data_IF_471376404678
#
_entry.id   IF_471376404678
#
_cell.length_a   1.000
_cell.length_b   1.000
_cell.length_c   1.000
_cell.angle_alpha   90.00
_cell.angle_beta   90.00
_cell.angle_gamma   90.00
#
_symmetry.space_group_name_H-M   'P 1'
#
loop_
_entity.id
_entity.type
_entity.pdbx_description
1 polymer ?
#
# COMPACT_ATOMS: atom_id res chain seq x y z
N UNK A 1 10.07 7.28 -11.97
CA UNK A 1 10.01 5.90 -10.71
C UNK A 1 9.21 4.87 -11.65
N UNK A 2 10.41 3.79 -11.94
CA UNK A 2 10.16 2.64 -12.48
C UNK A 2 9.01 1.42 -11.68
N UNK A 3 8.06 1.11 -12.31
CA UNK A 3 7.24 0.08 -11.95
C UNK A 3 8.03 -0.62 -12.20
N UNK A 4 8.21 -2.05 -11.29
CA UNK A 4 9.07 -3.29 -11.24
C UNK A 4 7.93 -4.45 -11.81
N UNK A 5 8.27 -5.51 -12.23
CA UNK A 5 7.39 -6.58 -12.17
C UNK A 5 7.06 -7.07 -10.90
N UNK A 6 7.73 -6.96 -10.06
CA UNK A 6 6.88 -7.78 -8.71
C UNK A 6 5.89 -6.82 -7.97
N UNK A 7 6.15 -5.30 -8.53
CA UNK A 7 4.97 -4.34 -8.04
C UNK A 7 4.21 -4.30 -8.78
N UNK A 8 4.20 -4.91 -10.28
CA UNK A 8 2.77 -5.32 -11.09
C UNK A 8 2.23 -6.29 -10.24
N UNK A 9 3.13 -7.30 -10.53
CA UNK A 9 2.17 -8.88 -10.22
C UNK A 9 1.78 -8.09 -8.61
N UNK A 10 2.10 -7.85 -7.79
CA UNK A 10 1.32 -7.81 -6.39
C UNK A 10 0.43 -6.52 -6.06
N UNK A 11 0.67 -5.69 -7.11
CA UNK A 11 -0.30 -4.49 -6.92
C UNK A 11 -1.66 -4.97 -7.57
N UNK A 12 -1.88 -6.23 -8.89
CA UNK A 12 -2.89 -6.38 -9.61
C UNK A 12 -3.85 -7.60 -8.48
N UNK A 13 -2.58 -7.98 -7.70
CA UNK A 13 -3.38 -8.94 -6.73
C UNK A 13 -4.47 -8.24 -5.75
N UNK A 14 -3.41 -7.07 -5.40
CA UNK A 14 -4.18 -6.66 -4.12
C UNK A 14 -5.77 -6.05 -4.23
N UNK A 15 -5.60 -5.38 -5.80
CA UNK A 15 -7.29 -5.51 -6.30
C UNK A 15 -7.99 -6.31 -6.78
N UNK A 16 -7.48 -7.81 -6.72
CA UNK A 16 -8.17 -8.70 -7.49
C UNK A 16 -8.52 -9.17 -8.98
N UNK A 17 -7.20 -8.14 -9.88
CA UNK A 17 -7.67 -8.59 -11.18
C UNK A 17 -6.59 -9.74 -11.90
N UNK A 18 -7.37 -9.80 -12.71
CA UNK A 18 -6.69 -10.85 -13.82
C UNK A 18 -5.73 -9.82 -14.29
N UNK A 19 -4.97 -10.39 -15.63
CA UNK A 19 -4.05 -9.96 -16.50
C UNK A 19 -4.74 -9.07 -17.38
N UNK A 20 -6.11 -9.79 -17.89
CA UNK A 20 -6.99 -9.52 -18.72
C UNK A 20 -7.97 -7.93 -18.12
N UNK A 21 -7.99 -7.81 -16.81
CA UNK A 21 -8.53 -6.68 -16.24
C UNK A 21 -7.65 -5.48 -16.25
N UNK A 22 -6.08 -5.81 -16.01
CA UNK A 22 -5.61 -4.66 -16.18
C UNK A 22 -5.06 -4.40 -17.94
N UNK A 23 -5.25 -5.35 -18.52
CA UNK A 23 -5.03 -4.89 -20.16
C UNK A 23 -6.17 -4.14 -20.17
N UNK A 24 -7.32 -4.18 -19.82
CA UNK A 24 -8.33 -3.30 -20.45
C UNK A 24 -8.47 -2.24 -19.50
N UNK A 25 -8.23 -2.43 -18.78
CA UNK A 25 -8.13 -0.71 -17.71
C UNK A 25 -6.43 -0.05 -18.46
N UNK A 26 -5.14 -0.59 -18.57
CA UNK A 26 -4.56 0.02 -18.98
C UNK A 26 -4.32 0.35 -20.67
N UNK A 27 -5.24 -0.16 -21.54
CA UNK A 27 -5.22 -0.05 -22.64
C UNK A 27 -4.09 -0.50 -23.68
N UNK A 28 -3.23 -1.95 -22.78
CA UNK A 28 -2.46 -2.49 -23.31
C UNK A 28 -2.60 -3.56 -23.51
N UNK A 29 -1.67 -4.83 -24.43
CA UNK A 29 -2.31 -5.60 -24.94
C UNK A 29 -1.84 -6.65 -23.82
N UNK A 30 -2.44 -7.42 -23.54
CA UNK A 30 -2.12 -8.31 -22.85
C UNK A 30 -1.11 -9.59 -22.35
N UNK A 31 -1.04 -9.47 -23.84
CA UNK A 31 1.28 -10.14 -23.53
C UNK A 31 1.51 -9.41 -23.24
N UNK A 32 1.85 -8.14 -23.64
CA UNK A 32 2.74 -7.00 -23.05
C UNK A 32 2.60 -7.02 -21.57
N UNK A 33 1.57 -7.31 -20.79
CA UNK A 33 1.33 -7.25 -19.32
C UNK A 33 1.82 -8.42 -18.89
N UNK A 34 2.03 -9.78 -19.50
CA UNK A 34 2.33 -11.45 -19.17
C UNK A 34 3.92 -11.11 -19.26
N UNK A 35 4.33 -10.31 -20.72
CA UNK A 35 5.80 -10.64 -20.62
C UNK A 35 6.35 -9.43 -19.63
N UNK A 36 5.76 -8.48 -19.38
CA UNK A 36 6.75 -7.66 -18.14
C UNK A 36 6.70 -8.12 -17.02
N UNK A 37 5.55 -8.48 -16.66
CA UNK A 37 4.69 -9.38 -15.30
C UNK A 37 6.29 -10.67 -15.29
N UNK A 38 6.77 -11.37 -16.32
CA UNK A 38 7.21 -12.51 -16.63
C UNK A 38 8.96 -12.00 -16.10
N UNK A 39 9.22 -10.69 -16.36
CA UNK A 39 10.72 -9.96 -16.79
C UNK A 39 10.87 -10.11 -17.85
N UNK A 40 10.35 -10.82 -19.11
CA UNK A 40 10.70 -11.25 -20.11
C UNK A 40 10.69 -9.90 -21.40
N UNK A 41 10.01 -8.87 -20.89
CA UNK A 41 9.72 -7.47 -21.85
C UNK A 41 10.48 -6.24 -20.80
N UNK A 42 10.79 -5.46 -21.19
CA UNK A 42 11.09 -4.39 -20.57
C UNK A 42 10.47 -3.19 -21.45
N UNK A 43 9.02 -2.95 -21.39
CA UNK A 43 7.83 -1.90 -22.05
C UNK A 43 8.44 -0.52 -21.71
N UNK A 44 8.49 0.43 -23.14
CA UNK A 44 8.77 1.51 -22.54
C UNK A 44 7.86 2.58 -21.29
N UNK A 45 8.48 3.59 -20.82
CA UNK A 45 8.54 4.62 -19.73
C UNK A 45 6.87 4.89 -19.84
N UNK A 46 6.55 4.98 -21.06
CA UNK A 46 4.67 5.29 -21.28
C UNK A 46 4.35 4.15 -20.98
N UNK A 47 4.40 3.31 -21.25
CA UNK A 47 3.61 1.70 -21.17
C UNK A 47 3.59 1.89 -19.57
N UNK A 48 4.83 1.85 -19.03
CA UNK A 48 4.73 1.50 -17.47
C UNK A 48 4.26 2.70 -16.40
N UNK A 49 4.03 4.21 -17.23
CA UNK A 49 3.39 4.72 -16.37
C UNK A 49 1.96 4.71 -16.33
N UNK A 50 0.99 4.08 -17.83
CA UNK A 50 -0.23 3.89 -17.79
C UNK A 50 -0.44 2.79 -17.12
N UNK A 51 0.31 1.77 -17.05
CA UNK A 51 0.28 0.33 -15.98
C UNK A 51 -0.13 0.62 -14.80
N UNK A 52 1.04 1.42 -14.54
CA UNK A 52 1.16 1.86 -13.01
C UNK A 52 -0.22 3.02 -12.63
N UNK A 53 -0.84 3.85 -13.76
CA UNK A 53 -1.81 4.46 -12.95
C UNK A 53 -2.84 4.02 -12.85
N UNK A 54 -3.10 2.84 -13.82
CA UNK A 54 -4.05 2.17 -14.04
C UNK A 54 -4.60 1.38 -12.55
N UNK A 55 -3.28 1.05 -11.92
CA UNK A 55 -3.48 0.29 -10.98
C UNK A 55 -3.54 0.90 -9.36
N UNK A 56 -3.16 2.16 -9.88
CA UNK A 56 -2.99 3.58 -8.48
C UNK A 56 -4.94 3.84 -8.50
N UNK A 57 -5.34 3.96 -9.96
CA UNK A 57 -6.95 4.70 -10.18
C UNK A 57 -7.75 3.34 -9.63
N UNK A 58 -7.26 1.97 -9.74
CA UNK A 58 -8.06 1.19 -8.95
C UNK A 58 -7.82 1.27 -7.30
N UNK A 59 -6.82 2.09 -7.09
CA UNK A 59 -7.01 2.13 -5.16
C UNK A 59 -5.53 1.25 -4.76
N UNK A 60 -4.90 1.37 -5.57
CA UNK A 60 -3.08 0.64 -5.25
C UNK A 60 -2.09 2.35 -5.06
N UNK A 61 -1.77 1.82 -4.11
CA UNK A 61 -0.30 3.23 -3.63
C UNK A 61 1.03 2.59 -3.97
N UNK A 62 1.70 3.22 -4.67
CA UNK A 62 3.32 2.51 -4.91
C UNK A 62 4.26 3.37 -3.37
N UNK A 63 5.05 2.62 -2.98
CA UNK A 63 5.46 2.94 -2.05
C UNK A 63 7.17 3.19 -2.55
N UNK A 64 7.83 4.40 -2.44
CA UNK A 64 8.96 4.05 -3.08
C UNK A 64 10.03 3.78 -1.97
N UNK A 65 11.19 3.43 -1.97
CA UNK A 65 12.43 2.91 -1.02
C UNK A 65 12.46 4.05 0.07
N UNK A 66 12.13 3.77 1.30
CA UNK A 66 12.17 4.37 2.23
C UNK A 66 12.42 4.18 3.74
N UNK A 67 14.08 3.42 3.27
CA UNK A 67 14.60 2.61 4.31
C UNK A 67 13.95 1.25 4.56
N UNK A 68 13.11 0.51 3.69
CA UNK A 68 13.12 -0.76 3.44
C UNK A 68 12.83 -0.84 1.65
N UNK A 69 12.63 -1.78 1.02
CA UNK A 69 12.55 -2.07 -0.12
C UNK A 69 11.63 -0.88 -0.61
N UNK A 70 10.75 -1.12 -2.07
CA UNK A 70 9.79 -0.55 -2.55
C UNK A 70 8.72 -1.50 -2.50
N UNK A 71 7.57 -1.21 -2.41
CA UNK A 71 6.36 -1.82 -2.35
C UNK A 71 5.19 -1.21 -2.91
N UNK A 72 4.04 -1.99 -2.70
CA UNK A 72 2.76 -1.87 -2.74
C UNK A 72 1.78 -1.93 -1.45
N UNK A 73 0.94 -1.04 -1.52
CA UNK A 73 -0.64 -1.12 -0.34
C UNK A 73 -1.53 -0.73 -1.27
N UNK A 74 -2.77 -1.10 -0.20
CA UNK A 74 -4.01 -0.52 -0.65
C UNK A 74 -4.13 0.79 -0.29
N UNK A 75 -4.63 1.72 -1.11
CA UNK A 75 -5.13 3.20 -0.86
C UNK A 75 -5.88 3.27 0.22
N UNK A 76 -6.16 4.52 1.33
CA UNK A 76 -6.98 4.37 2.11
C UNK A 76 -8.36 4.49 1.62
N UNK A 77 -9.20 3.97 1.81
CA UNK A 77 -11.00 4.40 1.24
C UNK A 77 -11.08 5.82 1.61
N UNK A 78 -12.07 6.50 0.73
CA UNK A 78 -11.75 8.04 1.38
C UNK A 78 -12.99 8.06 2.74
N UNK A 79 -13.90 6.85 2.94
CA UNK A 79 -14.29 6.80 4.27
C UNK A 79 -14.50 5.78 5.05
N UNK A 80 -12.73 5.45 5.35
CA UNK A 80 -12.10 4.77 6.69
C UNK A 80 -11.73 5.87 7.33
N UNK A 81 -12.93 6.21 8.16
CA UNK A 81 -12.76 6.99 9.25
C UNK A 81 -12.28 5.46 9.93
N UNK A 82 -11.20 5.84 10.93
CA UNK A 82 -10.62 5.29 12.02
C UNK A 82 -11.37 4.96 12.88
N UNK A 83 -12.27 3.68 13.01
CA UNK A 83 -13.39 3.59 14.27
C UNK A 83 -12.29 3.36 15.37
N UNK A 84 -11.72 4.93 15.96
CA UNK A 84 -10.90 4.93 17.40
C UNK A 84 -11.92 4.91 17.82
N UNK A 85 -12.27 3.71 18.54
CA UNK A 85 -13.21 3.86 20.34
C UNK A 85 -12.40 4.44 20.78
N UNK A 86 -12.30 6.00 21.11
CA UNK A 86 -11.91 6.50 22.40
C UNK A 86 -12.10 5.79 23.47
N UNK A 87 -13.00 5.34 23.54
CA UNK A 87 -13.63 4.59 25.17
C UNK A 87 -12.36 3.30 25.74
N UNK A 88 -11.50 2.80 24.44
CA UNK A 88 -10.91 2.02 24.90
C UNK A 88 -9.19 2.27 25.58
N UNK A 89 -9.23 3.90 25.56
CA UNK A 89 -7.88 4.12 26.14
C UNK A 89 -7.60 4.33 27.70
N UNK A 90 -8.23 2.91 28.64
CA UNK A 90 -8.00 3.10 29.40
C UNK A 90 -5.98 2.61 29.92
N UNK A 91 -5.37 4.05 29.62
CA UNK A 91 -4.15 3.78 30.33
C UNK A 91 -4.15 3.35 31.65
N UNK A 92 -4.57 2.69 32.38
CA UNK A 92 -4.46 1.99 33.83
C UNK A 92 -5.20 3.01 34.81
N UNK A 93 -5.78 2.47 35.33
CA UNK A 93 -6.66 2.55 36.78
C UNK A 93 -5.59 2.47 37.58
N UNK A 94 -4.98 1.34 37.52
CA UNK A 94 -4.29 1.14 38.92
C UNK A 94 -2.83 2.01 39.99
N UNK A 95 -2.70 3.13 38.79
CA UNK A 95 -1.53 4.12 38.77
C UNK A 95 -2.32 5.20 39.56
N UNK A 96 -3.34 5.44 39.94
CA UNK A 96 -4.09 7.06 40.42
C UNK A 96 -3.88 6.68 42.06
N UNK A 97 -3.29 5.46 42.68
CA UNK A 97 -3.21 5.74 44.21
C UNK A 97 -1.55 6.36 44.40
N UNK A 98 -1.32 7.43 44.78
CA UNK A 98 -0.26 8.53 44.45
C UNK A 98 -0.13 7.52 46.40
N UNK A 99 0.59 6.12 46.52
CA UNK A 99 0.73 5.77 48.20
C UNK A 99 2.04 6.17 48.76
N UNK A 100 2.82 7.08 47.99
CA UNK A 100 4.30 7.73 48.39
C UNK A 100 4.12 8.74 49.15
N UNK A 101 4.24 9.18 50.64
CA UNK A 101 4.50 9.83 51.10
C UNK A 101 5.20 11.01 51.19
N UNK A 102 4.68 12.65 51.10
CA UNK A 102 5.62 13.43 50.86
C UNK A 102 6.65 13.99 51.59
N UNK A 103 7.69 13.50 50.36
CA UNK A 103 9.54 13.97 51.36
C UNK A 103 10.30 12.39 51.39
N UNK A 104 10.94 12.45 50.64
CA UNK A 104 12.06 11.31 50.20
C UNK A 104 12.96 11.93 49.24
N UNK A 105 12.98 13.26 48.70
CA UNK A 105 14.51 13.78 48.27
C UNK A 105 14.93 14.52 48.76
N UNK A 106 16.67 13.86 49.33
CA UNK A 106 17.54 14.63 49.76
C UNK A 106 18.64 14.26 49.09
#
# INVERSE_FOLDING_TARGET
MSLSPAQCRAARALVGWSEDDLSSAAKIAKKTIADFEAGTLSPSARILQDVKRSLEDAGVLFIPENGGGAGVRLAKGANASIDTNETETVQYEEHLKNDAPPGAGG
#
